data_IF_293958794930
#
_entry.id   IF_293958794930
#
_cell.length_a   1.000
_cell.length_b   1.000
_cell.length_c   1.000
_cell.angle_alpha   90.00
_cell.angle_beta   90.00
_cell.angle_gamma   90.00
#
_symmetry.space_group_name_H-M   'P 1'
#
loop_
_entity.id
_entity.type
_entity.pdbx_description
1 polymer ?
#
# COMPACT_ATOMS: atom_id res chain seq x y z
N UNK A 1 -27.30 15.39 10.76
CA UNK A 1 -26.49 14.08 11.07
C UNK A 1 -26.70 13.17 10.48
N UNK A 2 -25.62 12.82 9.57
CA UNK A 2 -25.51 11.73 8.34
C UNK A 2 -26.05 10.25 9.70
N UNK A 3 -26.04 9.39 9.06
CA UNK A 3 -26.27 8.11 9.87
C UNK A 3 -24.30 7.11 9.77
N UNK A 4 -23.61 8.37 9.56
CA UNK A 4 -22.34 7.70 8.78
C UNK A 4 -21.77 8.34 10.47
N UNK A 5 -21.97 9.71 10.82
CA UNK A 5 -21.17 10.43 11.46
C UNK A 5 -22.02 9.82 12.84
N UNK A 6 -23.43 9.35 13.13
CA UNK A 6 -23.72 8.60 14.74
C UNK A 6 -23.06 7.14 14.50
N UNK A 7 -22.70 6.55 13.14
CA UNK A 7 -22.04 5.18 13.44
C UNK A 7 -20.63 5.30 13.83
N UNK A 8 -19.89 6.64 13.38
CA UNK A 8 -18.57 6.50 13.77
C UNK A 8 -18.44 6.70 15.52
N UNK A 9 -19.60 7.88 15.82
CA UNK A 9 -19.44 8.27 17.61
C UNK A 9 -20.06 7.10 18.48
N UNK A 10 -20.98 6.56 17.96
CA UNK A 10 -21.35 5.21 18.70
C UNK A 10 -20.32 3.90 18.82
N UNK A 11 -20.12 3.76 17.68
CA UNK A 11 -19.18 2.20 17.48
C UNK A 11 -17.95 2.49 17.69
N UNK A 12 -17.18 4.19 17.45
CA UNK A 12 -15.98 4.04 16.79
C UNK A 12 -15.02 3.99 15.71
N UNK A 13 -14.31 3.99 15.43
CA UNK A 13 -13.83 3.74 13.68
C UNK A 13 -14.02 1.83 13.65
N UNK A 14 -14.20 1.49 12.13
CA UNK A 14 -14.50 -0.15 12.17
C UNK A 14 -12.57 -0.80 12.41
N UNK A 15 -13.00 -2.12 12.71
CA UNK A 15 -11.79 -2.61 12.79
C UNK A 15 -11.11 -2.66 11.47
N UNK A 16 -9.86 -2.56 10.98
CA UNK A 16 -9.22 -2.80 9.90
C UNK A 16 -8.89 -4.42 10.24
N UNK A 17 -9.58 -5.31 9.20
CA UNK A 17 -8.56 -6.68 9.08
C UNK A 17 -7.70 -7.03 8.57
N UNK A 18 -6.92 -6.41 9.41
CA UNK A 18 -5.47 -6.51 9.22
C UNK A 18 -5.48 -8.26 8.87
N UNK A 19 -5.16 -8.58 8.09
CA UNK A 19 -4.21 -10.23 7.73
C UNK A 19 -2.57 -9.78 8.11
N UNK A 20 -2.52 -10.40 9.75
CA UNK A 20 -1.00 -10.39 10.23
C UNK A 20 -1.20 -11.74 10.10
N UNK A 21 0.93 -11.71 9.13
CA UNK A 21 1.38 -12.58 9.08
C UNK A 21 2.68 -13.51 9.55
N UNK A 22 1.51 -13.47 10.98
CA UNK A 22 2.13 -13.69 12.14
C UNK A 22 2.27 -15.54 11.95
N UNK A 23 1.68 -16.06 11.37
CA UNK A 23 1.14 -17.54 11.37
C UNK A 23 2.33 -18.28 10.92
N UNK A 24 3.50 -18.06 10.09
CA UNK A 24 5.01 -18.20 9.93
C UNK A 24 5.70 -19.18 10.30
N UNK A 25 5.84 -18.47 11.81
CA UNK A 25 6.95 -18.00 12.19
C UNK A 25 7.72 -19.59 12.82
N UNK A 26 6.42 -20.56 13.24
CA UNK A 26 7.09 -21.66 14.04
C UNK A 26 7.82 -22.66 13.25
N UNK A 27 8.09 -22.80 12.41
CA UNK A 27 8.61 -24.08 11.76
C UNK A 27 10.20 -24.06 11.19
N UNK A 28 11.38 -23.20 11.28
CA UNK A 28 12.59 -23.48 11.07
C UNK A 28 13.51 -23.13 11.78
N UNK A 29 14.08 -23.58 13.03
CA UNK A 29 15.11 -23.46 13.97
C UNK A 29 16.35 -23.70 13.26
N UNK A 30 16.62 -23.59 11.95
CA UNK A 30 17.85 -24.67 11.16
C UNK A 30 17.73 -24.20 10.02
N UNK A 31 17.54 -22.81 9.38
CA UNK A 31 18.05 -22.55 8.25
C UNK A 31 19.20 -21.40 7.95
N UNK A 32 19.96 -21.22 6.91
CA UNK A 32 20.83 -20.19 6.83
C UNK A 32 20.43 -19.26 6.13
N UNK A 33 20.75 -18.17 6.52
CA UNK A 33 20.02 -16.61 5.95
C UNK A 33 20.32 -16.17 4.25
N UNK A 34 19.63 -16.77 3.49
CA UNK A 34 20.13 -16.26 2.13
C UNK A 34 19.23 -15.24 1.00
N UNK A 35 19.06 -14.28 0.70
CA UNK A 35 18.49 -14.15 -0.08
C UNK A 35 17.34 -14.29 -0.85
N UNK A 36 16.03 -14.55 -0.07
CA UNK A 36 14.96 -14.09 -1.46
C UNK A 36 13.89 -12.73 -0.73
N UNK A 37 13.38 -11.94 -1.76
CA UNK A 37 12.54 -11.10 -1.16
C UNK A 37 11.82 -12.34 -0.60
N UNK A 38 11.12 -12.20 0.74
CA UNK A 38 10.25 -13.30 1.52
C UNK A 38 8.75 -13.28 0.45
N UNK A 39 8.60 -14.42 0.24
CA UNK A 39 7.92 -15.15 -0.94
C UNK A 39 6.78 -14.85 -0.86
N UNK A 40 6.09 -13.88 0.80
CA UNK A 40 4.93 -13.24 1.47
C UNK A 40 5.26 -12.09 0.62
N UNK A 41 5.67 -10.99 1.01
CA UNK A 41 5.32 -9.72 1.10
C UNK A 41 4.93 -9.30 -0.27
N UNK A 42 5.67 -9.95 -1.39
CA UNK A 42 5.55 -9.31 -3.12
C UNK A 42 4.16 -10.03 -3.27
N UNK A 43 3.84 -11.74 -3.16
CA UNK A 43 2.48 -12.16 -2.98
C UNK A 43 1.26 -11.50 -2.38
N UNK A 44 1.51 -10.77 -1.27
CA UNK A 44 0.44 -9.82 -0.41
C UNK A 44 -0.14 -8.38 -1.48
N UNK A 45 1.42 -7.86 -1.78
CA UNK A 45 1.57 -6.65 -2.62
C UNK A 45 0.35 -6.95 -4.33
N UNK A 46 0.65 -8.02 -4.70
CA UNK A 46 0.31 -8.59 -6.03
C UNK A 46 -1.78 -8.96 -5.38
N UNK A 47 -1.48 -9.84 -4.35
CA UNK A 47 -3.16 -9.86 -3.52
C UNK A 47 -3.81 -9.45 -3.64
N UNK A 48 -3.18 -7.92 -3.00
CA UNK A 48 -3.81 -6.53 -2.20
C UNK A 48 -3.98 -5.56 -3.49
N UNK A 49 -3.11 -5.57 -4.46
CA UNK A 49 -3.79 -5.06 -6.12
C UNK A 49 -4.88 -5.21 -6.13
N UNK A 50 -4.84 -6.90 -6.42
CA UNK A 50 -5.79 -7.47 -7.10
C UNK A 50 -7.22 -7.70 -6.68
N UNK A 51 -7.21 -7.36 -5.36
CA UNK A 51 -8.50 -7.20 -4.17
C UNK A 51 -8.87 -5.43 -3.91
N UNK A 52 -8.34 -4.62 -4.61
CA UNK A 52 -8.47 -3.21 -5.05
C UNK A 52 -8.92 -3.04 -6.12
N UNK A 53 -8.46 -3.46 -7.28
CA UNK A 53 -8.93 -3.97 -8.43
C UNK A 53 -10.63 -4.38 -8.46
N UNK A 54 -11.08 -5.27 -7.81
CA UNK A 54 -11.92 -6.04 -7.48
C UNK A 54 -13.44 -5.09 -6.79
N UNK A 55 -12.64 -4.38 -5.78
CA UNK A 55 -13.45 -3.28 -5.24
C UNK A 55 -13.47 -2.04 -6.19
N UNK A 56 -12.82 -1.67 -7.24
CA UNK A 56 -13.27 -0.39 -8.55
C UNK A 56 -14.17 -1.51 -9.13
N UNK A 57 -13.71 -2.63 -10.13
CA UNK A 57 -15.09 -2.92 -10.70
C UNK A 57 -16.29 -3.50 -10.21
N UNK A 58 -16.21 -3.51 -8.67
CA UNK A 58 -17.63 -3.72 -8.12
C UNK A 58 -18.73 -2.32 -8.32
N UNK A 59 -17.39 -1.11 -8.19
CA UNK A 59 -18.16 -0.02 -7.84
C UNK A 59 -18.60 0.70 -9.27
N UNK A 60 -17.65 0.03 -10.22
CA UNK A 60 -18.28 0.62 -11.36
C UNK A 60 -19.23 -0.31 -11.99
N UNK A 61 -19.25 -1.08 -12.07
CA UNK A 61 -20.58 -2.40 -12.09
C UNK A 61 -21.87 -1.49 -11.31
N UNK A 62 -21.66 -1.39 -10.25
CA UNK A 62 -23.31 -0.88 -9.24
C UNK A 62 -23.30 0.28 -10.16
N UNK A 63 -22.40 1.42 -10.51
CA UNK A 63 -22.84 3.25 -11.08
C UNK A 63 -23.25 2.48 -12.66
N UNK A 64 -22.65 1.55 -13.25
CA UNK A 64 -23.35 1.01 -14.55
C UNK A 64 -24.73 0.78 -14.46
N UNK A 65 -25.01 0.24 -13.64
CA UNK A 65 -26.70 -0.57 -13.32
C UNK A 65 -27.64 1.05 -13.02
N UNK A 66 -26.97 1.82 -11.92
CA UNK A 66 -27.77 3.01 -11.35
C UNK A 66 -27.90 3.85 -12.54
N UNK A 67 -27.14 4.10 -13.50
CA UNK A 67 -27.11 5.11 -14.89
C UNK A 67 -27.51 3.88 -16.67
N UNK A 68 -28.15 3.18 -16.33
CA UNK A 68 -27.98 2.06 -17.28
C UNK A 68 -29.65 3.03 -17.87
N UNK A 69 -29.51 2.61 -18.99
CA UNK A 69 -30.91 2.92 -20.11
C UNK A 69 -32.11 2.27 -19.29
N UNK A 70 -31.92 0.95 -18.80
CA UNK A 70 -33.25 0.18 -18.65
C UNK A 70 -33.93 0.70 -17.33
N UNK A 71 -33.18 1.24 -16.26
CA UNK A 71 -33.46 2.23 -14.86
C UNK A 71 -34.69 3.48 -15.26
N UNK A 72 -34.49 3.89 -16.64
CA UNK A 72 -35.81 4.73 -17.13
C UNK A 72 -36.71 3.78 -17.67
N UNK A 73 -37.08 2.61 -18.21
CA UNK A 73 -37.40 1.70 -18.66
C UNK A 73 -38.92 1.46 -17.80
N UNK A 74 -38.56 0.61 -16.45
CA UNK A 74 -39.03 0.66 -14.90
C UNK A 74 -39.65 1.11 -14.43
N UNK A 75 -40.90 0.59 -13.56
CA UNK A 75 -41.65 1.47 -12.79
C UNK A 75 -40.92 2.21 -11.56
N UNK A 76 -41.28 3.11 -11.03
CA UNK A 76 -40.70 4.48 -10.09
C UNK A 76 -40.67 3.62 -8.69
N UNK A 77 -41.33 2.47 -8.46
CA UNK A 77 -40.95 1.85 -7.72
C UNK A 77 -40.10 0.40 -7.43
N UNK A 78 -40.12 -0.05 -8.56
CA UNK A 78 -38.56 -1.04 -9.26
C UNK A 78 -37.49 -0.14 -9.13
N UNK A 79 -37.67 0.90 -9.99
CA UNK A 79 -36.03 1.74 -9.65
C UNK A 79 -35.81 2.62 -7.93
N UNK A 80 -36.78 2.38 -7.13
CA UNK A 80 -36.46 2.98 -6.23
C UNK A 80 -35.83 1.97 -5.33
N UNK A 81 -36.25 0.68 -5.62
CA UNK A 81 -35.63 -0.56 -5.00
C UNK A 81 -34.50 -1.03 -5.34
N UNK A 82 -34.65 -0.92 -6.65
CA UNK A 82 -32.97 -0.86 -7.22
C UNK A 82 -31.82 0.04 -6.56
N UNK A 83 -32.51 1.22 -6.56
CA UNK A 83 -31.41 2.30 -6.12
C UNK A 83 -31.27 2.27 -4.80
N UNK A 84 -32.23 1.81 -3.72
CA UNK A 84 -31.93 1.42 -2.22
C UNK A 84 -30.65 0.39 -2.32
N UNK A 85 -30.97 -0.67 -3.00
CA UNK A 85 -30.00 -1.86 -3.22
C UNK A 85 -28.52 -1.30 -3.36
N UNK A 86 -28.45 -0.86 -4.74
CA UNK A 86 -27.14 -0.59 -5.69
C UNK A 86 -26.91 0.74 -4.31
N UNK A 87 -27.25 1.49 -3.63
CA UNK A 87 -26.69 2.74 -3.00
C UNK A 87 -26.57 1.78 -1.15
N UNK A 88 -26.59 0.91 -1.11
CA UNK A 88 -26.57 -0.28 0.20
C UNK A 88 -24.97 -0.74 -0.30
N UNK A 89 -25.30 -1.44 -1.12
CA UNK A 89 -23.79 -2.22 -1.98
C UNK A 89 -22.72 -1.46 -1.86
N UNK A 90 -22.63 -0.07 -3.15
CA UNK A 90 -21.97 0.68 -2.98
C UNK A 90 -21.40 1.65 -1.95
N UNK A 91 -22.01 1.68 -0.44
CA UNK A 91 -21.77 2.19 0.77
C UNK A 91 -20.96 0.98 1.39
N UNK A 92 -20.73 -0.24 1.27
CA UNK A 92 -20.34 -1.36 1.54
C UNK A 92 -19.13 -1.56 0.83
N UNK A 93 -19.41 -1.47 -0.37
CA UNK A 93 -17.82 -1.75 -1.47
C UNK A 93 -17.05 -0.31 -0.80
N UNK A 94 -17.32 0.95 -0.39
CA UNK A 94 -16.59 1.93 -0.08
C UNK A 94 -15.86 1.59 1.57
N UNK A 95 -16.35 0.79 2.18
CA UNK A 95 -15.99 0.60 3.56
C UNK A 95 -14.50 -0.58 3.60
N UNK A 96 -14.44 -0.94 2.25
CA UNK A 96 -13.34 -1.97 2.46
C UNK A 96 -11.87 -1.02 2.07
N UNK A 97 -10.96 -0.90 2.86
CA UNK A 97 -9.53 -0.41 3.17
C UNK A 97 -8.56 -1.38 2.78
N UNK A 98 -8.08 -1.46 1.57
CA UNK A 98 -6.96 -2.72 1.19
C UNK A 98 -5.45 -1.66 1.37
N UNK A 99 -4.65 -2.75 2.32
CA UNK A 99 -3.15 -2.01 2.58
C UNK A 99 -2.32 -3.66 2.92
N UNK A 100 -1.16 -2.53 2.78
CA UNK A 100 0.54 -4.00 2.67
C UNK A 100 1.42 -3.17 3.71
N UNK A 101 0.94 -3.52 5.22
CA UNK A 101 2.76 -3.35 5.71
C UNK A 101 3.41 -4.06 6.16
N UNK A 102 4.75 -3.30 6.12
CA UNK A 102 6.04 -4.16 6.44
C UNK A 102 6.23 -3.28 7.86
N UNK A 103 6.43 -4.62 8.62
CA UNK A 103 7.16 -3.96 10.20
C UNK A 103 8.08 -4.56 10.71
N UNK A 104 8.55 -3.23 10.56
CA UNK A 104 10.44 -3.32 10.88
C UNK A 104 10.71 -3.17 12.53
N UNK A 105 11.63 -4.47 12.98
CA UNK A 105 11.85 -3.95 13.88
C UNK A 105 13.07 -3.03 14.62
N UNK A 106 13.23 -2.45 16.08
CA UNK A 106 14.31 -1.71 15.89
C UNK A 106 15.94 -1.84 15.13
N UNK A 107 16.32 -2.76 15.27
CA UNK A 107 16.92 -3.66 14.65
C UNK A 107 17.35 -3.26 13.25
N UNK A 108 16.07 -4.17 12.81
CA UNK A 108 16.23 -4.04 11.14
C UNK A 108 16.11 -2.36 10.80
N UNK A 109 15.36 -1.41 11.26
CA UNK A 109 15.73 -0.01 10.84
C UNK A 109 16.65 0.63 10.85
N UNK A 110 17.66 0.03 11.86
CA UNK A 110 19.00 0.56 12.20
C UNK A 110 20.21 -0.13 11.53
N UNK A 111 20.06 -1.14 10.95
CA UNK A 111 20.41 -1.95 9.59
C UNK A 111 20.13 -1.18 8.20
N UNK A 112 18.62 -0.93 8.18
CA UNK A 112 18.53 -0.40 6.93
C UNK A 112 19.53 0.92 6.76
N UNK A 113 19.56 1.91 8.26
CA UNK A 113 19.69 2.91 8.35
C UNK A 113 21.41 3.19 7.78
N UNK A 114 22.01 1.98 8.32
CA UNK A 114 23.54 1.79 8.15
C UNK A 114 24.03 1.34 6.79
N UNK A 115 22.89 0.75 5.87
CA UNK A 115 22.96 0.62 4.31
C UNK A 115 23.05 1.37 3.78
N UNK A 116 21.76 2.19 4.08
CA UNK A 116 21.41 3.40 3.12
C UNK A 116 22.48 4.10 3.28
N UNK A 117 23.08 4.74 4.47
CA UNK A 117 24.60 5.93 4.76
C UNK A 117 25.85 4.89 4.10
N UNK A 118 25.93 4.08 3.58
CA UNK A 118 26.64 3.11 2.62
C UNK A 118 26.92 3.60 1.45
N UNK A 119 25.51 3.15 0.98
CA UNK A 119 24.88 3.78 -0.60
C UNK A 119 25.54 4.81 -0.73
N UNK A 120 25.13 5.68 0.32
CA UNK A 120 25.16 7.74 -0.21
C UNK A 120 26.68 7.85 0.25
N UNK A 121 27.66 7.31 0.70
CA UNK A 121 29.17 7.45 0.80
C UNK A 121 29.15 7.07 -0.88
N UNK A 122 29.26 5.66 -1.28
CA UNK A 122 29.54 5.83 -2.87
C UNK A 122 28.77 6.58 -4.20
N UNK A 123 27.64 6.87 -3.82
CA UNK A 123 26.73 7.85 -4.43
C UNK A 123 28.17 8.96 -4.71
N UNK A 124 28.54 9.53 -3.40
CA UNK A 124 29.18 10.95 -2.99
C UNK A 124 30.58 10.81 -3.48
N UNK A 125 30.91 9.96 -3.66
CA UNK A 125 32.41 9.27 -3.95
C UNK A 125 32.30 9.38 -5.55
N UNK A 126 31.36 9.27 -6.24
CA UNK A 126 31.45 8.98 -7.78
C UNK A 126 30.85 10.11 -8.37
N UNK A 127 30.12 11.75 -7.73
CA UNK A 127 29.75 12.83 -7.70
C UNK A 127 30.84 13.43 -7.52
N UNK A 128 31.78 13.18 -6.67
CA UNK A 128 32.95 14.04 -6.86
C UNK A 128 33.70 14.54 -7.90
N UNK A 129 33.60 15.46 -8.73
CA UNK A 129 34.25 15.64 -9.53
C UNK A 129 36.04 15.43 -9.63
N UNK A 130 36.57 14.59 -10.34
CA UNK A 130 38.21 14.60 -10.10
C UNK A 130 38.44 15.69 -9.71
N UNK A 131 39.66 16.08 -8.63
CA UNK A 131 40.09 17.37 -8.24
C UNK A 131 41.08 17.57 -9.98
N UNK A 132 40.68 18.72 -10.53
CA UNK A 132 40.90 19.19 -11.60
C UNK A 132 43.10 18.96 -11.84
N UNK A 133 43.41 18.31 -12.48
CA UNK A 133 44.76 18.51 -12.74
C UNK A 133 45.88 19.23 -12.72
N UNK A 134 45.09 21.16 -12.66
CA UNK A 134 46.00 22.09 -12.61
C UNK A 134 45.51 22.39 -11.14
N UNK A 135 45.00 22.07 -9.79
CA UNK A 135 44.87 21.82 -8.46
C UNK A 135 46.14 21.25 -7.75
N UNK A 136 46.27 19.96 -8.35
CA UNK A 136 47.66 19.47 -8.09
C UNK A 136 49.12 20.05 -7.82
N UNK A 137 48.74 21.13 -9.12
CA UNK A 137 50.34 21.28 -9.61
C UNK A 137 50.74 23.07 -8.40
N UNK A 138 49.97 23.63 -8.04
CA UNK A 138 49.88 24.24 -6.78
C UNK A 138 50.52 24.20 -5.58
N UNK A 139 50.01 22.98 -4.62
CA UNK A 139 50.63 22.40 -4.03
C UNK A 139 51.94 21.68 -3.81
N UNK A 140 52.10 21.46 -4.60
CA UNK A 140 53.72 20.87 -5.08
C UNK A 140 54.84 21.83 -4.79
N UNK A 141 54.88 22.83 -5.67
CA UNK A 141 55.83 23.93 -6.37
C UNK A 141 55.58 25.12 -4.72
N UNK A 142 54.91 25.35 -3.51
CA UNK A 142 55.12 25.92 -2.47
C UNK A 142 55.52 24.92 -1.15
N UNK A 143 56.46 24.13 -1.20
CA UNK A 143 57.26 23.79 -0.07
C UNK A 143 58.95 23.45 -0.80
#
# INVERSE_FOLDING_TARGET
MSWIEKRIRDEGPLPVLGFQAEQYTEASANRPPVHSPPLGVEALREAATAVEQEKEVLLEMIHSIQNSQDMRQISDGEREELNLTANRLMGRTLTVEVSVETIRSPQQQESLKHATRIIDEVVNLKSGDPPSPRSLVCTAFAL
#
